data_IF_231523779030
#
_entry.id   IF_231523779030
#
_cell.length_a   1.000
_cell.length_b   1.000
_cell.length_c   1.000
_cell.angle_alpha   90.00
_cell.angle_beta   90.00
_cell.angle_gamma   90.00
#
_symmetry.space_group_name_H-M   'P 1'
#
loop_
_entity.id
_entity.type
_entity.pdbx_description
1 polymer ?
#
# COMPACT_ATOMS: atom_id res chain seq x y z
N UNK A 1 -25.91 -15.34 34.34
CA UNK A 1 -25.72 -17.10 34.54
C UNK A 1 -24.70 -17.77 33.77
N UNK A 2 -24.49 -18.71 34.97
CA UNK A 2 -22.64 -19.68 34.53
C UNK A 2 -23.64 -20.97 33.09
N UNK A 3 -23.27 -20.43 31.93
CA UNK A 3 -23.31 -21.70 30.95
C UNK A 3 -22.23 -22.77 31.75
N UNK A 4 -23.28 -23.42 31.73
CA UNK A 4 -22.29 -24.81 31.93
C UNK A 4 -21.62 -24.92 30.72
N UNK A 5 -19.74 -24.78 30.62
CA UNK A 5 -19.53 -25.34 29.50
C UNK A 5 -19.71 -26.64 29.51
N UNK A 6 -20.05 -27.48 30.21
CA UNK A 6 -20.60 -28.76 29.33
C UNK A 6 -21.63 -28.63 28.52
N UNK A 7 -22.51 -27.72 28.15
CA UNK A 7 -23.22 -28.02 27.19
C UNK A 7 -23.25 -27.16 25.83
N UNK A 8 -21.75 -26.44 26.32
CA UNK A 8 -21.23 -25.57 24.85
C UNK A 8 -20.02 -26.46 24.13
N UNK A 9 -19.77 -27.35 25.02
CA UNK A 9 -18.45 -27.84 24.44
C UNK A 9 -18.66 -28.83 23.09
N UNK A 10 -19.95 -29.92 23.59
CA UNK A 10 -20.16 -30.37 22.21
C UNK A 10 -20.22 -29.69 20.99
N UNK A 11 -20.92 -28.88 20.80
CA UNK A 11 -20.65 -27.69 19.91
C UNK A 11 -19.48 -27.26 19.42
N UNK A 12 -18.68 -26.36 20.17
CA UNK A 12 -17.07 -26.26 19.82
C UNK A 12 -16.41 -27.65 19.71
N UNK A 13 -16.38 -28.61 20.53
CA UNK A 13 -15.80 -30.17 19.40
C UNK A 13 -16.29 -30.65 18.13
N UNK A 14 -17.77 -30.66 17.92
CA UNK A 14 -17.91 -31.07 16.29
C UNK A 14 -17.21 -29.89 15.60
N UNK A 15 -17.02 -28.37 16.04
CA UNK A 15 -16.86 -27.43 14.84
C UNK A 15 -15.12 -28.38 14.74
N UNK A 16 -14.79 -27.99 15.77
CA UNK A 16 -12.75 -28.78 15.35
C UNK A 16 -12.87 -30.05 14.82
N UNK A 17 -13.74 -30.50 14.98
CA UNK A 17 -13.50 -32.40 14.67
C UNK A 17 -13.76 -32.04 13.42
N UNK A 18 -14.52 -31.42 12.58
CA UNK A 18 -14.37 -30.97 11.17
C UNK A 18 -13.66 -29.72 10.33
N UNK A 19 -12.73 -29.01 11.50
CA UNK A 19 -12.63 -28.27 10.61
C UNK A 19 -11.21 -28.33 9.51
N UNK A 20 -10.43 -29.70 9.49
CA UNK A 20 -10.17 -29.81 7.91
C UNK A 20 -11.04 -30.48 6.79
N UNK A 21 -12.23 -30.65 7.23
CA UNK A 21 -12.88 -30.89 6.25
C UNK A 21 -13.76 -29.64 5.73
N UNK A 22 -13.98 -28.79 6.54
CA UNK A 22 -14.49 -27.51 6.50
C UNK A 22 -13.46 -26.46 5.80
N UNK A 23 -12.23 -26.79 5.76
CA UNK A 23 -11.21 -25.78 5.37
C UNK A 23 -10.96 -26.01 3.64
N UNK A 24 -11.46 -27.26 3.40
CA UNK A 24 -11.38 -27.51 2.06
C UNK A 24 -12.78 -27.41 1.88
N UNK A 25 -13.19 -25.54 1.48
CA UNK A 25 -14.55 -25.21 0.99
C UNK A 25 -14.43 -24.99 -0.70
N UNK A 26 -15.52 -25.13 -1.35
CA UNK A 26 -15.85 -25.10 -2.79
C UNK A 26 -14.66 -24.06 -3.34
N UNK A 27 -13.57 -24.15 -4.62
CA UNK A 27 -13.13 -23.06 -5.08
C UNK A 27 -13.86 -21.91 -5.45
N UNK A 28 -13.80 -21.10 -5.50
CA UNK A 28 -14.42 -19.77 -5.82
C UNK A 28 -13.53 -18.86 -6.73
N UNK A 29 -12.12 -18.65 -6.71
CA UNK A 29 -11.49 -17.70 -7.42
C UNK A 29 -10.44 -19.12 -8.40
N UNK A 30 -10.70 -19.45 -9.87
CA UNK A 30 -10.03 -20.18 -10.93
C UNK A 30 -8.80 -19.57 -11.26
N UNK A 31 -8.35 -18.52 -10.58
CA UNK A 31 -6.99 -17.87 -10.66
C UNK A 31 -5.82 -17.95 -9.67
N UNK A 32 -6.19 -18.61 -8.46
CA UNK A 32 -5.45 -19.07 -7.53
C UNK A 32 -4.90 -20.30 -7.58
N UNK A 33 -3.35 -20.28 -7.95
CA UNK A 33 -2.34 -21.15 -7.59
C UNK A 33 -3.24 -22.61 -6.54
N UNK A 34 -2.99 -24.11 -7.14
CA UNK A 34 -3.08 -25.15 -5.67
C UNK A 34 -2.18 -24.38 -4.76
N UNK A 35 -1.02 -24.46 -5.32
CA UNK A 35 0.35 -23.86 -4.57
C UNK A 35 -0.03 -22.79 -3.65
N UNK A 36 -0.65 -21.99 -3.74
CA UNK A 36 -0.86 -20.33 -2.93
C UNK A 36 -2.37 -21.14 -2.02
N UNK A 37 -3.21 -22.08 -2.66
CA UNK A 37 -4.55 -22.45 -1.64
C UNK A 37 -3.93 -23.27 -0.45
N UNK A 38 -2.96 -24.87 -0.95
CA UNK A 38 -2.25 -24.93 -0.23
C UNK A 38 -1.86 -24.20 1.31
N UNK A 39 -0.64 -23.95 0.91
CA UNK A 39 0.50 -23.02 1.43
C UNK A 39 0.07 -21.83 2.37
N UNK A 40 -0.96 -21.05 2.00
CA UNK A 40 -1.06 -19.87 2.45
C UNK A 40 -2.98 -19.95 2.70
N UNK A 41 -4.01 -20.50 1.39
CA UNK A 41 -5.02 -20.39 2.17
C UNK A 41 -6.14 -21.39 3.12
N UNK A 42 -5.07 -22.73 3.24
CA UNK A 42 -5.84 -23.83 4.07
C UNK A 42 -5.49 -23.60 5.47
N UNK A 43 -4.23 -22.63 5.88
CA UNK A 43 -3.71 -22.55 7.21
C UNK A 43 -4.62 -21.75 7.99
N UNK A 44 -5.02 -20.19 6.90
CA UNK A 44 -5.75 -19.06 8.08
C UNK A 44 -7.33 -19.74 8.03
N UNK A 45 -7.62 -20.51 6.84
CA UNK A 45 -8.91 -21.21 6.94
C UNK A 45 -9.23 -22.03 8.06
N UNK A 46 -8.41 -22.97 8.66
CA UNK A 46 -8.53 -23.24 9.89
C UNK A 46 -8.47 -23.00 10.58
N UNK A 47 -7.18 -21.63 10.97
CA UNK A 47 -6.92 -21.22 11.98
C UNK A 47 -8.37 -20.11 12.34
N UNK A 48 -8.94 -19.75 11.59
CA UNK A 48 -10.64 -18.64 11.22
C UNK A 48 -11.83 -20.22 11.54
N UNK A 49 -11.56 -21.14 11.57
CA UNK A 49 -12.61 -22.29 12.66
C UNK A 49 -12.26 -22.59 13.48
N UNK A 50 -11.31 -22.46 14.30
CA UNK A 50 -11.04 -22.55 15.38
C UNK A 50 -11.14 -21.36 16.18
N UNK A 51 -10.80 -19.83 15.74
CA UNK A 51 -11.34 -18.97 16.44
C UNK A 51 -12.89 -18.76 16.72
N UNK A 52 -13.66 -19.71 15.65
CA UNK A 52 -15.18 -19.04 16.09
C UNK A 52 -15.24 -20.04 16.48
N UNK A 53 -14.65 -21.72 16.16
CA UNK A 53 -15.55 -22.23 17.89
C UNK A 53 -15.07 -22.44 19.07
N UNK A 54 -13.91 -22.20 19.75
CA UNK A 54 -13.17 -21.44 20.75
C UNK A 54 -14.46 -20.20 21.27
N UNK A 55 -14.97 -19.30 20.14
CA UNK A 55 -15.23 -17.67 20.98
C UNK A 55 -16.85 -18.72 21.21
N UNK A 56 -17.20 -19.55 20.99
CA UNK A 56 -18.30 -20.06 21.73
C UNK A 56 -18.18 -20.54 23.03
N UNK A 57 -17.42 -20.52 23.39
CA UNK A 57 -16.96 -21.01 24.97
C UNK A 57 -16.03 -19.96 25.65
N UNK A 58 -15.26 -18.97 24.81
CA UNK A 58 -14.52 -18.61 25.20
C UNK A 58 -14.80 -17.11 25.95
N UNK A 59 -14.58 -16.33 26.48
CA UNK A 59 -15.16 -14.84 27.08
C UNK A 59 -14.71 -14.07 25.63
N UNK A 60 -15.51 -13.05 25.86
CA UNK A 60 -15.80 -12.18 24.86
C UNK A 60 -14.51 -11.17 24.36
N UNK A 61 -13.73 -10.92 25.14
CA UNK A 61 -12.40 -10.36 25.44
C UNK A 61 -11.01 -11.25 24.68
N UNK A 62 -10.90 -12.56 25.37
CA UNK A 62 -10.43 -13.78 24.23
C UNK A 62 -10.34 -13.56 23.21
N UNK A 63 -11.93 -13.78 22.57
CA UNK A 63 -12.45 -14.14 21.22
C UNK A 63 -12.07 -12.76 20.16
N UNK A 64 -12.00 -12.07 20.62
CA UNK A 64 -11.51 -10.14 19.78
C UNK A 64 -10.11 -10.47 20.06
N UNK A 65 -9.38 -10.86 20.55
CA UNK A 65 -8.25 -10.61 20.50
C UNK A 65 -7.22 -11.65 19.52
N UNK A 66 -8.05 -13.21 19.61
CA UNK A 66 -7.82 -14.10 18.88
C UNK A 66 -8.55 -13.67 17.33
N UNK A 67 -9.47 -13.04 17.06
CA UNK A 67 -9.76 -12.49 15.70
C UNK A 67 -9.38 -11.46 15.34
N UNK A 68 -8.72 -10.65 16.48
CA UNK A 68 -7.84 -9.48 15.66
C UNK A 68 -6.68 -10.18 15.38
N UNK A 69 -6.14 -10.79 15.70
CA UNK A 69 -4.77 -11.42 15.33
C UNK A 69 -4.76 -12.07 14.50
N UNK A 70 -5.84 -13.15 13.92
CA UNK A 70 -6.29 -13.80 12.64
C UNK A 70 -6.60 -12.68 11.46
N UNK A 71 -7.37 -11.36 12.03
CA UNK A 71 -7.53 -10.85 10.71
C UNK A 71 -6.81 -9.95 10.53
N UNK A 72 -5.61 -9.78 10.88
CA UNK A 72 -4.19 -8.88 10.61
C UNK A 72 -3.54 -9.66 10.00
N UNK A 73 -3.21 -10.68 10.41
CA UNK A 73 -2.36 -11.93 9.30
C UNK A 73 -2.67 -12.01 8.37
N UNK A 74 -4.21 -11.89 8.02
CA UNK A 74 -5.01 -12.54 6.99
C UNK A 74 -4.69 -11.15 5.90
N UNK A 75 -5.49 -9.90 6.44
CA UNK A 75 -5.29 -9.14 5.35
C UNK A 75 -3.90 -8.67 4.89
N UNK A 76 -2.97 -9.14 5.51
CA UNK A 76 -1.22 -8.89 5.10
C UNK A 76 -1.23 -10.04 4.23
N UNK A 77 -1.68 -11.54 4.25
CA UNK A 77 -1.27 -12.52 2.84
C UNK A 77 -2.37 -11.80 1.74
N UNK A 78 -3.16 -11.85 2.27
CA UNK A 78 -4.14 -10.86 0.89
C UNK A 78 -3.59 -9.94 0.05
N UNK A 79 -2.89 -8.73 0.86
CA UNK A 79 -2.50 -7.63 0.34
C UNK A 79 -1.38 -8.25 -0.49
N UNK A 80 -0.37 -9.48 0.11
CA UNK A 80 1.45 -9.78 -0.27
C UNK A 80 1.17 -10.61 -1.66
N UNK A 81 -0.32 -11.35 -1.58
CA UNK A 81 -0.47 -12.41 -2.81
C UNK A 81 -1.46 -11.41 -3.71
N UNK A 82 -1.30 -9.99 -3.43
CA UNK A 82 -2.40 -9.11 -4.75
C UNK A 82 -3.80 -9.46 -4.84
N UNK A 83 -4.49 -10.43 -3.46
CA UNK A 83 -5.78 -11.00 -3.85
C UNK A 83 -6.48 -9.59 -3.34
N UNK A 84 -7.84 -9.47 -4.33
CA UNK A 84 -8.75 -9.00 -3.63
C UNK A 84 -9.72 -9.08 -2.61
N UNK A 85 -9.64 -8.15 -1.44
CA UNK A 85 -10.43 -8.43 -0.15
C UNK A 85 -11.67 -8.84 -0.33
N UNK A 86 -12.79 -9.09 -1.64
CA UNK A 86 -13.74 -9.98 -1.24
C UNK A 86 -13.66 -11.56 -1.09
N UNK A 87 -11.99 -11.80 -1.46
CA UNK A 87 -11.80 -13.34 -1.63
C UNK A 87 -12.12 -13.77 0.01
N UNK A 88 -11.58 -12.75 1.43
CA UNK A 88 -11.66 -13.29 2.67
C UNK A 88 -12.68 -12.96 3.11
N UNK A 89 -13.77 -11.76 2.49
CA UNK A 89 -15.10 -11.51 3.14
C UNK A 89 -15.79 -12.51 2.66
N UNK A 90 -15.80 -13.45 1.61
CA UNK A 90 -16.40 -14.80 1.25
C UNK A 90 -16.40 -15.25 2.15
N UNK A 91 -14.81 -15.80 2.42
CA UNK A 91 -14.65 -16.83 3.46
C UNK A 91 -15.29 -16.89 4.51
N UNK A 92 -15.55 -15.34 5.10
CA UNK A 92 -15.90 -14.98 6.48
C UNK A 92 -17.43 -15.39 5.88
N UNK A 93 -18.48 -14.90 5.04
CA UNK A 93 -19.45 -15.07 5.15
C UNK A 93 -19.82 -16.73 4.86
N UNK A 94 -18.89 -17.92 4.19
CA UNK A 94 -19.23 -18.64 3.79
C UNK A 94 -19.32 -19.99 5.51
N UNK A 95 -17.87 -19.15 5.76
CA UNK A 95 -17.63 -20.05 7.57
C UNK A 95 -19.27 -19.31 8.90
N UNK A 96 -19.64 -18.49 7.96
CA UNK A 96 -21.04 -17.72 8.95
C UNK A 96 -22.03 -18.93 8.69
N UNK A 97 -22.32 -19.07 7.38
CA UNK A 97 -23.66 -20.27 7.55
C UNK A 97 -23.21 -21.47 7.56
N UNK A 98 -21.84 -22.08 7.47
CA UNK A 98 -21.59 -23.53 7.91
C UNK A 98 -21.49 -23.80 9.39
N UNK A 99 -20.57 -22.81 9.67
CA UNK A 99 -20.72 -23.21 11.31
C UNK A 99 -22.55 -22.63 12.02
N UNK A 100 -23.11 -21.84 11.40
CA UNK A 100 -24.65 -21.76 12.20
C UNK A 100 -25.71 -22.59 11.73
N UNK A 101 -24.99 -23.66 11.25
CA UNK A 101 -25.75 -24.69 10.45
C UNK A 101 -25.21 -26.17 11.97
N UNK A 102 -24.17 -25.80 12.17
CA UNK A 102 -23.22 -26.76 12.97
C UNK A 102 -23.98 -26.34 14.33
N UNK A 103 -23.99 -25.12 14.70
CA UNK A 103 -24.58 -24.74 16.29
C UNK A 103 -25.87 -25.33 16.38
N UNK A 104 -26.63 -24.87 15.63
CA UNK A 104 -28.28 -25.52 15.53
C UNK A 104 -28.37 -26.65 15.29
N UNK A 105 -27.98 -27.27 14.74
CA UNK A 105 -27.78 -29.24 15.18
C UNK A 105 -27.29 -29.99 16.27
N UNK A 106 -26.47 -29.28 16.63
CA UNK A 106 -25.95 -29.67 17.62
C UNK A 106 -26.79 -28.89 18.71
N UNK A 107 -27.05 -27.91 19.13
CA UNK A 107 -28.18 -27.53 19.99
C UNK A 107 -29.41 -28.18 20.26
N UNK A 108 -29.91 -28.62 18.74
CA UNK A 108 -31.09 -29.66 18.93
C UNK A 108 -30.71 -30.65 19.74
N UNK A 109 -29.75 -31.55 19.44
CA UNK A 109 -29.39 -32.41 20.22
C UNK A 109 -29.35 -32.93 21.16
N UNK A 110 -28.95 -31.65 22.08
CA UNK A 110 -28.67 -31.52 23.67
C UNK A 110 -29.71 -30.89 23.71
N UNK A 111 -30.97 -30.82 23.57
CA UNK A 111 -32.01 -30.33 24.09
C UNK A 111 -31.82 -28.96 24.45
N UNK A 112 -31.06 -28.09 24.10
CA UNK A 112 -30.79 -26.32 24.73
C UNK A 112 -31.87 -25.45 24.53
N UNK A 113 -32.08 -24.68 25.42
CA UNK A 113 -32.86 -23.61 25.81
C UNK A 113 -33.12 -22.84 24.34
N UNK A 114 -34.26 -21.96 23.99
CA UNK A 114 -34.00 -20.80 23.16
C UNK A 114 -33.87 -19.57 23.70
N UNK A 115 -33.44 -19.31 25.21
CA UNK A 115 -32.50 -18.14 25.18
C UNK A 115 -31.15 -18.52 25.51
N UNK A 116 -30.30 -19.60 25.48
CA UNK A 116 -29.17 -19.66 25.47
C UNK A 116 -28.93 -20.24 24.19
N UNK A 117 -30.24 -20.91 23.14
CA UNK A 117 -29.41 -20.63 21.64
C UNK A 117 -29.23 -19.27 21.22
N UNK A 118 -30.08 -18.77 22.07
CA UNK A 118 -29.70 -17.15 20.86
C UNK A 118 -28.61 -16.39 21.91
N UNK A 119 -27.81 -16.85 23.06
CA UNK A 119 -26.92 -16.18 23.34
C UNK A 119 -25.68 -17.04 22.79
N UNK A 120 -25.57 -18.38 22.22
CA UNK A 120 -24.48 -18.96 21.27
C UNK A 120 -24.63 -17.99 20.25
N UNK A 121 -25.43 -17.91 19.55
CA UNK A 121 -26.12 -17.29 17.87
C UNK A 121 -25.27 -15.84 18.39
N UNK A 122 -26.24 -15.14 19.65
CA UNK A 122 -25.41 -14.02 19.11
C UNK A 122 -24.06 -13.46 19.94
N UNK A 123 -23.29 -14.57 20.67
CA UNK A 123 -21.38 -14.21 20.67
C UNK A 123 -21.00 -14.68 19.67
N UNK A 124 -21.24 -15.75 19.15
CA UNK A 124 -20.96 -16.19 17.54
C UNK A 124 -21.08 -15.08 16.36
N UNK A 125 -21.97 -14.49 16.38
CA UNK A 125 -21.99 -13.35 15.40
C UNK A 125 -21.39 -11.65 15.47
N UNK A 126 -21.16 -11.36 17.04
CA UNK A 126 -20.23 -10.69 17.34
C UNK A 126 -18.70 -11.06 17.07
N UNK A 127 -18.01 -12.25 16.75
CA UNK A 127 -17.12 -12.77 16.84
C UNK A 127 -16.85 -12.71 15.08
N UNK A 128 -18.08 -12.49 14.29
CA UNK A 128 -18.24 -12.56 12.61
C UNK A 128 -17.92 -11.10 12.02
N UNK A 129 -18.77 -10.09 13.12
CA UNK A 129 -18.84 -9.04 12.84
C UNK A 129 -17.61 -8.32 12.81
N UNK A 130 -16.50 -8.75 14.26
CA UNK A 130 -15.55 -8.23 14.41
C UNK A 130 -14.59 -8.30 13.06
N UNK A 131 -14.99 -9.74 12.35
CA UNK A 131 -13.73 -10.64 11.96
C UNK A 131 -13.54 -9.76 10.20
N UNK A 132 -14.85 -9.59 10.26
CA UNK A 132 -15.15 -8.66 8.55
C UNK A 132 -14.39 -7.15 8.60
N UNK A 133 -14.74 -6.55 9.90
CA UNK A 133 -14.50 -4.78 10.60
C UNK A 133 -12.54 -4.99 10.56
N UNK A 134 -11.63 -5.84 11.14
CA UNK A 134 -10.92 -5.78 11.24
C UNK A 134 -10.01 -6.25 9.69
N UNK A 135 -10.37 -7.44 9.27
CA UNK A 135 -9.69 -7.78 7.99
C UNK A 135 -10.14 -6.48 6.96
N UNK A 136 -11.10 -6.11 6.78
CA UNK A 136 -11.44 -4.87 5.56
C UNK A 136 -10.63 -3.54 5.96
N UNK A 137 -10.35 -3.01 7.43
CA UNK A 137 -9.77 -2.33 7.80
C UNK A 137 -8.37 -2.17 7.58
N UNK A 138 -7.65 -3.63 8.23
CA UNK A 138 -6.36 -4.18 8.02
C UNK A 138 -5.71 -4.06 6.53
N UNK A 139 -6.76 -4.57 5.84
CA UNK A 139 -6.50 -4.46 4.28
C UNK A 139 -6.51 -3.29 3.78
N UNK A 140 -7.24 -2.41 3.85
CA UNK A 140 -7.29 -1.18 2.94
C UNK A 140 -5.96 -0.21 3.74
N UNK A 141 -5.46 -0.09 4.83
CA UNK A 141 -4.44 0.29 5.31
C UNK A 141 -3.74 -0.09 4.98
N UNK A 142 -2.99 -1.88 4.80
CA UNK A 142 -1.60 -2.36 4.45
C UNK A 142 -1.83 -2.00 2.45
N UNK A 143 -2.57 -2.39 1.63
CA UNK A 143 -3.42 -1.94 0.39
C UNK A 143 -2.58 -0.49 0.45
N UNK A 144 -3.33 0.52 0.70
CA UNK A 144 -3.54 1.89 0.73
C UNK A 144 -1.85 2.13 1.39
N UNK A 145 -0.78 1.89 1.91
CA UNK A 145 0.15 1.87 2.13
C UNK A 145 1.32 1.02 1.21
N UNK A 146 1.13 0.06 0.54
CA UNK A 146 0.94 -0.51 -0.50
C UNK A 146 1.94 0.62 -1.76
N UNK A 147 0.12 1.02 -2.25
CA UNK A 147 -0.27 2.31 -3.22
C UNK A 147 0.59 3.38 -2.92
N UNK A 148 0.45 3.64 -1.53
CA UNK A 148 1.60 5.30 -1.21
C UNK A 148 3.44 4.90 -1.28
N UNK A 149 3.72 3.68 -1.44
CA UNK A 149 4.85 3.23 -1.27
C UNK A 149 5.37 3.36 -2.84
N UNK A 150 4.74 2.48 -3.61
CA UNK A 150 4.46 2.68 -5.13
C UNK A 150 4.96 3.68 -5.79
N UNK A 151 3.54 4.54 -5.35
CA UNK A 151 3.67 6.36 -5.73
C UNK A 151 5.19 6.95 -4.95
N UNK A 152 5.81 6.67 -3.95
CA UNK A 152 7.22 7.21 -3.74
C UNK A 152 8.09 6.71 -4.49
N UNK A 153 8.15 5.80 -4.88
CA UNK A 153 9.21 5.03 -5.33
C UNK A 153 9.28 5.73 -7.14
N UNK A 154 7.70 5.70 -7.52
CA UNK A 154 7.63 6.19 -8.81
C UNK A 154 7.99 7.97 -8.67
N UNK A 155 8.09 8.56 -7.56
CA UNK A 155 8.24 10.04 -7.70
C UNK A 155 10.04 10.07 -7.64
N UNK A 156 10.33 9.20 -6.34
CA UNK A 156 11.67 8.82 -6.58
C UNK A 156 12.96 9.03 -7.87
N UNK A 157 12.22 7.62 -8.66
CA UNK A 157 12.26 7.36 -9.99
C UNK A 157 12.28 8.77 -10.87
N UNK A 158 10.97 9.20 -10.66
CA UNK A 158 11.11 10.42 -11.66
C UNK A 158 12.21 11.95 -11.81
N UNK A 159 13.18 12.01 -10.74
CA UNK A 159 13.72 13.03 -10.69
C UNK A 159 15.80 12.28 -10.30
N UNK A 160 15.98 11.29 -11.72
CA UNK A 160 17.38 10.62 -11.15
C UNK A 160 18.22 11.80 -11.30
N UNK A 161 19.32 11.95 -10.83
CA UNK A 161 21.13 12.35 -10.66
C UNK A 161 21.34 11.95 -11.52
N UNK A 162 21.76 12.04 -13.24
CA UNK A 162 22.67 10.99 -13.84
C UNK A 162 23.94 11.88 -14.18
N UNK A 163 25.32 11.58 -13.70
CA UNK A 163 26.43 12.06 -13.76
C UNK A 163 26.54 11.51 -15.13
N UNK A 164 27.17 13.00 -15.93
CA UNK A 164 28.24 12.81 -17.30
C UNK A 164 29.12 13.10 -17.68
N UNK A 165 30.04 13.51 -16.47
CA UNK A 165 30.88 13.87 -16.53
C UNK A 165 31.73 13.46 -14.86
N UNK A 166 33.27 14.00 -14.48
CA UNK A 166 33.50 14.00 -13.43
C UNK A 166 32.75 15.30 -12.34
N UNK A 167 32.09 16.27 -13.01
CA UNK A 167 31.99 17.05 -12.25
C UNK A 167 30.40 17.86 -12.85
N UNK A 168 30.00 17.07 -13.66
CA UNK A 168 28.86 17.63 -14.52
C UNK A 168 27.63 16.59 -14.94
N UNK A 169 26.66 16.65 -13.89
CA UNK A 169 25.23 15.96 -13.59
C UNK A 169 24.37 16.64 -14.72
N UNK A 170 23.35 15.50 -14.94
CA UNK A 170 21.87 15.63 -15.81
C UNK A 170 21.01 15.05 -14.74
N UNK A 171 19.63 16.23 -14.40
CA UNK A 171 18.85 15.81 -14.46
C UNK A 171 17.45 15.80 -15.17
N UNK A 172 16.87 15.21 -16.07
CA UNK A 172 15.66 15.02 -16.77
C UNK A 172 14.87 15.46 -15.90
N UNK A 173 13.59 15.94 -16.22
CA UNK A 173 12.02 15.64 -16.05
C UNK A 173 11.48 15.60 -16.55
N UNK A 174 10.72 14.70 -16.16
CA UNK A 174 9.72 14.14 -17.30
C UNK A 174 8.23 13.86 -16.75
N UNK A 175 6.94 14.64 -17.73
CA UNK A 175 5.97 14.85 -17.07
C UNK A 175 5.59 16.07 -16.21
N UNK A 176 4.34 15.92 -15.83
CA UNK A 176 3.98 17.53 -15.07
C UNK A 176 4.56 17.46 -13.45
N UNK A 177 5.28 18.25 -13.33
CA UNK A 177 5.91 18.89 -11.88
C UNK A 177 4.88 19.18 -11.30
N UNK A 178 4.66 18.29 -9.98
CA UNK A 178 3.79 19.22 -8.66
C UNK A 178 4.75 19.63 -8.11
N UNK A 179 3.92 20.09 -6.57
CA UNK A 179 4.72 20.64 -5.19
C UNK A 179 5.53 19.41 -4.85
N UNK A 180 5.68 18.23 -4.55
CA UNK A 180 5.63 17.13 -4.21
C UNK A 180 7.12 16.95 -5.08
N UNK A 181 6.91 16.68 -6.49
CA UNK A 181 8.18 16.53 -7.25
C UNK A 181 9.21 17.68 -6.84
N UNK A 182 8.99 18.74 -7.09
CA UNK A 182 9.56 20.03 -6.72
C UNK A 182 10.46 19.85 -5.74
N UNK A 183 9.99 19.29 -4.36
CA UNK A 183 10.45 18.79 -3.01
C UNK A 183 11.85 17.77 -3.85
N UNK A 184 10.99 16.96 -3.97
CA UNK A 184 11.72 16.05 -4.49
C UNK A 184 12.94 16.09 -4.92
N UNK A 185 13.03 16.99 -6.44
CA UNK A 185 13.84 17.83 -7.10
C UNK A 185 14.89 18.47 -6.24
N UNK A 186 14.58 19.15 -5.07
CA UNK A 186 15.33 20.17 -4.43
C UNK A 186 16.36 19.12 -3.20
N UNK A 187 15.70 18.22 -2.72
CA UNK A 187 16.24 17.37 -1.61
C UNK A 187 17.43 16.22 -2.73
N UNK A 188 17.01 15.76 -3.59
CA UNK A 188 17.78 14.58 -4.42
C UNK A 188 18.68 15.43 -4.95
N UNK A 189 18.33 16.39 -5.61
CA UNK A 189 19.53 17.40 -6.40
C UNK A 189 20.80 18.10 -5.75
N UNK A 190 20.10 18.21 -4.11
CA UNK A 190 21.51 18.99 -3.24
C UNK A 190 22.04 17.74 -2.35
N UNK A 191 21.66 16.43 -2.45
CA UNK A 191 22.41 15.33 -2.14
C UNK A 191 23.23 15.16 -3.03
N UNK A 192 22.81 14.37 -4.09
CA UNK A 192 23.77 13.77 -4.99
C UNK A 192 24.57 14.63 -5.62
N UNK A 193 24.58 15.81 -5.61
CA UNK A 193 25.27 17.00 -6.44
C UNK A 193 26.52 17.10 -5.46
N UNK A 194 26.15 17.23 -4.00
CA UNK A 194 27.18 17.01 -3.29
C UNK A 194 28.27 15.92 -3.02
N UNK A 195 27.40 14.70 -2.99
CA UNK A 195 28.02 13.26 -2.88
C UNK A 195 28.76 13.33 -3.98
N UNK A 196 28.38 13.60 -5.54
CA UNK A 196 29.22 13.24 -6.85
C UNK A 196 29.79 14.93 -6.73
N UNK A 197 30.23 15.18 -5.87
CA UNK A 197 30.80 16.38 -6.25
C UNK A 197 30.78 17.43 -7.34
N UNK A 198 29.51 17.51 -7.82
CA UNK A 198 29.45 18.10 -9.17
C UNK A 198 29.53 19.73 -9.15
N UNK A 199 29.92 20.42 -9.80
CA UNK A 199 30.58 21.60 -10.08
C UNK A 199 29.13 21.82 -10.96
N UNK A 200 28.16 21.46 -11.83
CA UNK A 200 27.15 21.63 -12.39
C UNK A 200 26.11 20.59 -12.51
N UNK A 201 24.94 20.76 -12.75
CA UNK A 201 23.71 20.48 -13.00
C UNK A 201 23.18 21.19 -14.10
N UNK A 202 22.90 19.80 -14.73
CA UNK A 202 22.10 20.31 -16.76
C UNK A 202 20.25 19.91 -15.72
N UNK A 203 19.26 20.89 -15.80
CA UNK A 203 18.23 20.75 -15.78
C UNK A 203 17.26 20.60 -17.01
N UNK A 204 16.92 19.36 -17.57
CA UNK A 204 16.39 19.18 -18.74
C UNK A 204 15.09 19.06 -18.67
N UNK A 205 14.29 20.05 -19.28
CA UNK A 205 13.01 20.56 -19.12
C UNK A 205 11.97 19.71 -20.49
N UNK A 206 12.84 19.24 -21.61
CA UNK A 206 12.56 18.74 -22.79
C UNK A 206 11.34 17.68 -22.73
N UNK A 207 11.14 16.66 -21.64
CA UNK A 207 9.65 16.14 -20.95
C UNK A 207 8.89 16.77 -20.34
N UNK A 208 9.35 18.61 -20.02
CA UNK A 208 7.62 18.91 -19.42
C UNK A 208 7.33 19.62 -20.64
N UNK A 209 5.32 19.27 -20.25
CA UNK A 209 4.67 20.13 -21.32
C UNK A 209 4.10 21.57 -20.61
N UNK A 210 3.50 21.21 -19.78
CA UNK A 210 3.40 22.55 -18.70
C UNK A 210 4.04 22.64 -17.45
N UNK A 211 3.55 24.02 -17.18
CA UNK A 211 4.53 24.10 -15.74
C UNK A 211 3.04 25.48 -15.01
N UNK A 212 3.13 24.76 -13.85
CA UNK A 212 1.89 26.17 -13.24
C UNK A 212 2.71 27.13 -12.45
N UNK A 213 2.10 28.30 -12.23
CA UNK A 213 2.72 28.88 -11.42
C UNK A 213 3.12 28.74 -10.09
N UNK A 214 2.69 27.65 -9.55
CA UNK A 214 3.49 27.70 -7.87
C UNK A 214 4.79 26.22 -8.35
N UNK A 215 4.91 25.94 -9.24
CA UNK A 215 6.04 24.87 -9.40
C UNK A 215 6.98 25.65 -10.23
N UNK A 216 6.51 26.67 -10.72
CA UNK A 216 7.82 27.62 -11.38
C UNK A 216 8.76 28.21 -10.40
N UNK A 217 8.12 28.75 -9.54
CA UNK A 217 8.79 29.12 -8.38
C UNK A 217 9.44 27.85 -7.02
N UNK A 218 9.01 26.66 -7.23
CA UNK A 218 10.17 25.84 -6.81
C UNK A 218 10.83 25.46 -7.87
N UNK A 219 10.72 25.79 -8.60
CA UNK A 219 12.20 25.49 -9.61
C UNK A 219 13.31 26.56 -9.37
N UNK A 220 12.88 27.75 -8.98
CA UNK A 220 13.91 28.38 -9.34
C UNK A 220 14.25 28.58 -7.35
N UNK A 221 13.63 28.36 -6.73
CA UNK A 221 14.28 27.81 -5.36
C UNK A 221 15.26 26.19 -5.74
N UNK A 222 15.00 25.72 -6.04
CA UNK A 222 16.42 24.44 -6.39
C UNK A 222 17.18 24.90 -6.74
N UNK A 223 17.11 25.99 -8.52
CA UNK A 223 18.45 26.93 -8.60
C UNK A 223 18.84 27.48 -7.48
N UNK A 224 18.52 28.52 -6.75
CA UNK A 224 19.19 28.90 -5.84
C UNK A 224 19.84 28.19 -5.35
N UNK A 225 19.10 27.31 -4.12
CA UNK A 225 20.01 26.38 -3.66
C UNK A 225 20.92 25.84 -4.24
N UNK A 226 21.00 25.30 -4.92
CA UNK A 226 22.34 24.72 -5.93
C UNK A 226 23.33 25.87 -6.23
N UNK A 227 22.92 26.52 -6.21
CA UNK A 227 23.76 28.02 -6.26
C UNK A 227 24.71 28.63 -4.87
N UNK A 228 23.83 28.27 -3.77
CA UNK A 228 24.62 28.48 -2.65
C UNK A 228 25.12 27.64 -2.23
N UNK A 229 25.31 26.31 -2.80
CA UNK A 229 26.15 25.38 -2.46
C UNK A 229 27.76 25.00 -3.77
N UNK A 230 27.38 26.16 -4.63
CA UNK A 230 28.63 26.15 -5.34
C UNK A 230 27.50 25.36 -6.24
N UNK A 231 27.11 24.39 -6.83
CA UNK A 231 26.88 24.30 -7.84
C UNK A 231 25.97 24.93 -9.05
N UNK A 232 26.45 25.12 -10.10
CA UNK A 232 25.78 26.03 -11.34
C UNK A 232 24.98 24.94 -11.93
N UNK A 233 23.90 26.18 -12.09
CA UNK A 233 22.51 25.32 -12.49
C UNK A 233 22.54 25.68 -14.11
N UNK A 234 22.45 24.55 -15.08
CA UNK A 234 22.22 24.54 -16.70
C UNK A 234 20.73 24.75 -17.07
N UNK A 235 20.12 25.37 -17.59
CA UNK A 235 18.35 24.44 -18.20
C UNK A 235 19.08 24.32 -19.33
N UNK A 236 18.04 23.27 -19.74
CA UNK A 236 17.94 22.83 -21.14
C UNK A 236 16.37 22.47 -21.56
N UNK A 237 16.25 22.25 -23.05
CA UNK A 237 14.94 21.56 -23.61
C UNK A 237 13.86 22.71 -22.94
N UNK A 238 14.20 23.53 -22.83
CA UNK A 238 12.65 24.87 -22.24
C UNK A 238 11.53 25.16 -23.52
N UNK A 239 10.46 24.63 -23.68
CA UNK A 239 9.64 24.58 -24.30
C UNK A 239 8.82 26.34 -24.68
N UNK A 240 8.55 26.69 -25.54
CA UNK A 240 8.36 28.24 -26.02
C UNK A 240 7.04 28.23 -24.79
N UNK A 241 5.90 27.07 -24.63
CA UNK A 241 4.58 27.67 -24.02
C UNK A 241 5.37 27.89 -22.34
N UNK A 242 6.32 26.79 -22.05
CA UNK A 242 7.11 27.15 -20.34
C UNK A 242 7.78 28.27 -20.43
N UNK A 243 8.28 28.77 -21.51
CA UNK A 243 8.88 30.25 -21.40
C UNK A 243 8.47 31.37 -21.28
N UNK A 244 7.37 31.20 -21.92
CA UNK A 244 6.04 32.46 -21.87
C UNK A 244 5.21 32.41 -20.10
N UNK A 245 5.24 31.12 -20.19
CA UNK A 245 4.43 31.31 -18.45
C UNK A 245 5.63 31.68 -17.55
N UNK A 246 7.02 31.85 -17.72
CA UNK A 246 8.06 31.86 -16.67
C UNK A 246 8.34 33.53 -16.98
N UNK A 247 8.25 34.00 -17.98
CA UNK A 247 7.55 35.72 -18.67
C UNK A 247 6.59 35.96 -17.77
N UNK A 248 5.01 35.63 -18.09
CA UNK A 248 4.07 36.25 -17.85
C UNK A 248 3.89 36.15 -16.06
N UNK A 249 5.03 35.08 -15.41
CA UNK A 249 5.21 34.98 -13.98
C UNK A 249 5.98 35.87 -13.21
N UNK A 250 6.63 37.23 -13.96
CA UNK A 250 7.62 37.74 -13.73
C UNK A 250 8.99 37.18 -13.31
N UNK A 251 9.40 36.03 -13.91
CA UNK A 251 10.15 35.45 -13.50
C UNK A 251 11.86 35.80 -14.47
N UNK A 252 12.96 36.12 -13.83
CA UNK A 252 14.17 36.12 -14.52
C UNK A 252 14.63 34.99 -14.54
N UNK A 253 15.31 34.27 -15.41
CA UNK A 253 16.44 33.14 -15.65
C UNK A 253 17.71 33.85 -15.57
N UNK A 254 18.23 33.55 -14.86
CA UNK A 254 20.05 34.32 -14.64
C UNK A 254 21.06 32.90 -15.27
N UNK A 255 20.48 32.00 -15.39
CA UNK A 255 21.36 30.69 -15.67
C UNK A 255 20.71 30.67 -17.75
N UNK A 256 22.51 30.14 -17.71
CA UNK A 256 22.51 29.37 -19.30
C UNK A 256 21.43 28.38 -19.46
N UNK A 257 20.62 28.84 -21.04
CA UNK A 257 19.46 28.21 -21.43
C UNK A 257 20.26 27.95 -22.63
N UNK A 258 19.64 26.67 -23.08
CA UNK A 258 19.89 25.68 -24.40
C UNK A 258 18.85 25.28 -24.62
N UNK A 259 18.72 25.06 -26.32
CA UNK A 259 17.14 24.36 -26.64
C UNK A 259 17.18 23.31 -26.70
N UNK A 260 18.00 22.53 -25.94
CA UNK A 260 18.13 20.78 -25.84
C UNK A 260 19.06 20.71 -25.33
N UNK A 261 19.37 19.13 -24.50
CA UNK A 261 20.65 18.89 -23.72
C UNK A 261 21.89 18.21 -24.72
N UNK A 262 21.31 17.90 -25.89
CA UNK A 262 22.43 18.23 -26.92
C UNK A 262 23.30 18.92 -27.12
N UNK A 263 22.46 20.41 -27.05
CA UNK A 263 23.12 21.42 -27.19
C UNK A 263 24.02 21.92 -25.86
N UNK A 264 23.90 21.27 -24.73
CA UNK A 264 24.47 21.73 -23.99
C UNK A 264 25.99 20.79 -23.53
N UNK A 265 25.78 19.51 -24.55
CA UNK A 265 26.70 18.42 -24.26
C UNK A 265 27.90 19.04 -25.50
N UNK A 266 27.37 19.46 -26.73
CA UNK A 266 28.11 20.22 -27.45
C UNK A 266 28.89 21.36 -27.65
N UNK A 267 28.70 22.00 -25.94
CA UNK A 267 29.02 22.72 -25.49
C UNK A 267 30.56 22.26 -24.53
N UNK A 268 31.83 22.76 -25.76
CA UNK A 268 33.05 22.38 -24.19
C UNK A 268 33.20 23.04 -23.75
N UNK A 269 33.01 24.38 -23.50
CA UNK A 269 33.31 25.09 -22.26
C UNK A 269 32.70 24.19 -21.01
N UNK A 270 31.37 23.33 -20.72
CA UNK A 270 30.83 22.99 -20.32
C UNK A 270 30.74 21.34 -19.96
N UNK A 271 31.75 20.94 -20.48
CA UNK A 271 32.14 19.10 -20.68
C UNK A 271 33.33 18.81 -20.34
N UNK A 272 34.29 20.51 -19.74
CA UNK A 272 35.73 19.77 -19.61
C UNK A 272 35.86 20.34 -18.23
#
# INVERSE_FOLDING_TARGET
MIKSQELLSPIMDEILRRKFELSEMPEQHSNISDSTQEMQLTPWRVKLIEVYAESIVSEPEESKEAIQSWGTQVANVLVQLQLPLDVGLHEIAYYRSVISEIIRDEAKKQAITLDDFYDIVYQFSQVMDSAVLIVSRAYMRDYHRSIESAKYAIDELSVPVVQLTKDTGVIPIIGEIDTNRAQYLMTNALEKGSEMQLRRIILDLSGVSIIDTMVAGQMFKVMNSLKLIGVEVVLSGVRPEVAQTMVNLGITVEQKVYSSLRAVIEDKQLMI
#
